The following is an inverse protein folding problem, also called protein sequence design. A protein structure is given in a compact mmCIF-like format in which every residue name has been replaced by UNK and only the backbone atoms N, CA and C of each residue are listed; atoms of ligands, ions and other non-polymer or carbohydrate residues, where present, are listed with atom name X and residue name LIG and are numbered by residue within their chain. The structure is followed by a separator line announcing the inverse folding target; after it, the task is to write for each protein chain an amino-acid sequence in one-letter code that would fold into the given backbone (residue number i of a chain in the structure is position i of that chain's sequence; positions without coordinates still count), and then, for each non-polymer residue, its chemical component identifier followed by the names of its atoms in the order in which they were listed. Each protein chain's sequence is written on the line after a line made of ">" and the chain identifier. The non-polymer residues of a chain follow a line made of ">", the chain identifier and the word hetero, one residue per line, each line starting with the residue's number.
data_IF_847668963605
#
_entry.id   IF_847668963605
#
_cell.length_a   1.000
_cell.length_b   1.000
_cell.length_c   1.000
_cell.angle_alpha   90.00
_cell.angle_beta   90.00
_cell.angle_gamma   90.00
#
_symmetry.space_group_name_H-M   'P 1'
#
loop_
_entity.id
_entity.type
_entity.pdbx_description
1 polymer ?
#
# COMPACT_ATOMS: atom_id res chain seq x y z
N UNK A 1 -8.37 -30.04 12.96
CA UNK A 1 -7.39 -28.24 13.14
C UNK A 1 -7.33 -27.59 12.00
N UNK A 2 -8.04 -27.58 11.00
CA UNK A 2 -7.86 -26.63 9.71
C UNK A 2 -7.48 -25.59 9.86
N UNK A 3 -7.06 -24.78 8.77
CA UNK A 3 -6.65 -23.60 8.71
C UNK A 3 -8.11 -22.81 8.44
N UNK A 4 -8.63 -23.31 8.89
CA UNK A 4 -10.36 -22.44 8.36
C UNK A 4 -10.84 -21.69 9.60
N UNK A 5 -10.05 -21.58 11.09
CA UNK A 5 -10.35 -20.69 11.82
C UNK A 5 -9.67 -19.37 12.11
N UNK A 6 -8.80 -19.13 10.84
CA UNK A 6 -8.27 -17.58 10.72
C UNK A 6 -9.28 -17.13 10.12
N UNK A 7 -10.06 -16.11 11.44
CA UNK A 7 -11.39 -15.41 10.02
C UNK A 7 -10.56 -14.23 9.42
N UNK A 8 -10.99 -13.77 8.55
CA UNK A 8 -10.37 -12.37 8.08
C UNK A 8 -10.36 -11.04 9.36
N UNK A 9 -11.26 -11.17 9.81
CA UNK A 9 -11.17 -10.59 10.96
C UNK A 9 -9.68 -10.10 12.06
N UNK A 10 -9.34 -11.26 11.76
CA UNK A 10 -8.17 -11.42 13.08
C UNK A 10 -6.93 -11.07 11.84
N UNK A 11 -7.07 -11.49 10.86
CA UNK A 11 -6.16 -11.21 9.49
C UNK A 11 -5.87 -9.28 9.67
N UNK A 12 -6.82 -8.77 9.98
CA UNK A 12 -6.85 -7.58 9.63
C UNK A 12 -6.50 -6.43 10.55
N UNK A 13 -6.69 -7.48 12.32
CA UNK A 13 -5.94 -6.86 13.50
C UNK A 13 -4.63 -7.16 13.26
N UNK A 14 -3.89 -7.79 12.76
CA UNK A 14 -2.21 -8.37 12.39
C UNK A 14 -1.88 -7.26 11.60
N UNK A 15 -2.85 -7.51 10.48
CA UNK A 15 -2.13 -5.81 9.12
C UNK A 15 -1.81 -5.02 10.27
N UNK A 16 -3.05 -4.43 10.89
CA UNK A 16 -3.09 -3.07 10.96
C UNK A 16 -1.61 -2.82 12.32
N UNK A 17 -1.74 -4.30 13.41
CA UNK A 17 -0.15 -4.02 14.20
C UNK A 17 1.21 -4.25 13.46
N UNK A 18 1.31 -4.62 12.31
CA UNK A 18 2.24 -4.87 11.13
C UNK A 18 2.63 -3.52 10.93
N UNK A 19 1.50 -2.80 9.67
CA UNK A 19 1.47 -1.37 9.64
C UNK A 19 1.92 -0.08 10.71
N UNK A 20 1.66 -0.31 11.59
CA UNK A 20 2.15 0.46 12.92
C UNK A 20 3.19 0.09 13.42
N UNK A 21 3.82 -1.38 13.38
CA UNK A 21 5.66 -1.37 13.73
C UNK A 21 6.10 -0.51 12.92
N UNK A 22 5.82 -1.42 11.59
CA UNK A 22 6.75 -0.52 10.28
C UNK A 22 6.61 0.31 9.99
N UNK A 23 5.49 0.83 9.95
CA UNK A 23 5.23 2.59 8.85
C UNK A 23 4.38 1.95 8.06
N UNK A 24 3.63 3.37 7.40
CA UNK A 24 2.99 2.92 6.65
C UNK A 24 3.81 3.58 5.31
N UNK A 25 5.14 4.42 5.41
CA UNK A 25 6.03 4.78 4.62
C UNK A 25 7.16 3.99 4.55
N UNK A 26 7.55 2.73 4.86
CA UNK A 26 8.12 1.36 4.47
C UNK A 26 7.18 0.29 4.02
N UNK A 27 6.18 -0.09 4.11
CA UNK A 27 5.29 -0.46 3.32
C UNK A 27 4.72 -0.37 2.23
N UNK A 28 4.57 1.28 1.98
CA UNK A 28 4.35 1.73 0.52
C UNK A 28 5.56 1.73 0.00
N UNK A 29 6.75 1.85 0.25
CA UNK A 29 7.61 1.69 -0.82
C UNK A 29 8.26 0.63 -1.24
N UNK A 30 8.19 -0.78 -0.44
CA UNK A 30 8.42 -1.98 -0.62
C UNK A 30 7.06 -2.55 -1.02
N UNK A 31 6.30 -2.29 -0.94
CA UNK A 31 4.54 -2.75 -1.48
C UNK A 31 4.33 -2.13 -2.67
N UNK A 32 4.80 -1.09 -3.05
CA UNK A 32 5.08 -0.56 -4.63
C UNK A 32 5.38 -1.39 -4.96
N UNK A 33 6.44 -2.21 -4.93
CA UNK A 33 7.92 -2.33 -5.79
C UNK A 33 7.40 -4.31 -6.16
N UNK A 34 6.61 -4.86 -4.62
CA UNK A 34 6.40 -6.40 -4.91
C UNK A 34 4.53 -5.79 -5.50
N UNK A 35 4.17 -5.20 -5.29
CA UNK A 35 2.72 -5.21 -6.11
C UNK A 35 2.65 -5.01 -7.35
N UNK A 36 4.02 -4.24 -7.84
CA UNK A 36 3.84 -4.05 -9.26
C UNK A 36 4.32 -5.46 -9.77
N UNK A 37 5.60 -6.38 -9.51
CA UNK A 37 5.66 -7.30 -9.85
C UNK A 37 4.88 -8.71 -9.81
N UNK A 38 3.85 -8.73 -8.55
CA UNK A 38 2.72 -9.44 -8.52
C UNK A 38 1.92 -9.10 -9.54
N UNK A 39 1.07 -7.28 -10.19
CA UNK A 39 0.27 -7.27 -10.69
C UNK A 39 0.41 -7.74 -12.33
N UNK A 40 1.99 -7.99 -12.52
CA UNK A 40 2.73 -8.21 -13.97
C UNK A 40 2.12 -9.89 -14.11
N UNK A 41 2.68 -10.52 -12.64
CA UNK A 41 2.28 -11.99 -13.16
C UNK A 41 1.24 -12.38 -13.28
N UNK A 42 -0.07 -11.72 -12.43
CA UNK A 42 -1.21 -11.75 -12.77
C UNK A 42 -1.95 -11.33 -14.04
N UNK A 43 -1.52 -10.20 -14.18
CA UNK A 43 -1.75 -9.91 -16.04
C UNK A 43 -1.18 -11.14 -17.13
N UNK A 44 0.18 -11.87 -16.84
CA UNK A 44 0.42 -12.64 -17.83
C UNK A 44 -0.57 -14.34 -17.35
N UNK A 45 -0.55 -14.47 -16.30
CA UNK A 45 -1.56 -15.73 -15.80
C UNK A 45 -2.87 -15.50 -16.51
N UNK A 46 -3.52 -13.86 -16.45
CA UNK A 46 -4.90 -14.17 -16.63
C UNK A 46 -5.50 -13.98 -18.44
N UNK A 47 -4.00 -14.26 -19.10
CA UNK A 47 -4.22 -14.26 -20.59
C UNK A 47 -5.29 -14.74 -21.59
N UNK A 48 -6.42 -13.88 -21.07
CA UNK A 48 -7.75 -14.43 -22.32
C UNK A 48 -8.55 -13.32 -22.56
N UNK A 49 -8.18 -12.05 -22.00
CA UNK A 49 -8.62 -11.01 -22.48
C UNK A 49 -8.16 -9.54 -22.72
N UNK A 50 -8.21 -8.61 -23.46
CA UNK A 50 -7.09 -7.60 -23.41
C UNK A 50 -7.68 -6.75 -22.75
N UNK A 51 -7.13 -6.17 -21.55
CA UNK A 51 -7.64 -4.77 -20.93
C UNK A 51 -6.28 -4.09 -21.02
N UNK A 52 -6.18 -3.33 -22.22
CA UNK A 52 -6.22 -2.04 -22.04
C UNK A 52 -6.46 -0.99 -21.25
N UNK A 53 -5.34 -0.91 -20.09
CA UNK A 53 -5.31 0.11 -18.79
C UNK A 53 -3.90 0.53 -18.29
N UNK A 54 -3.45 1.01 -19.84
CA UNK A 54 -2.69 2.61 -18.90
C UNK A 54 -3.17 3.45 -18.22
N UNK A 55 -2.58 3.55 -16.66
CA UNK A 55 -2.09 4.00 -16.06
C UNK A 55 -0.90 4.50 -15.34
N UNK A 56 -0.31 5.37 -16.01
CA UNK A 56 1.03 6.18 -14.81
C UNK A 56 0.22 6.02 -13.48
N UNK A 57 0.77 5.86 -12.40
CA UNK A 57 0.77 6.46 -11.10
C UNK A 57 2.04 6.40 -10.60
N UNK A 58 2.54 7.47 -11.22
CA UNK A 58 2.03 8.80 -10.24
C UNK A 58 1.39 8.70 -8.85
N UNK A 59 1.89 8.54 -7.78
CA UNK A 59 1.34 8.35 -6.58
C UNK A 59 2.16 9.16 -5.49
N UNK A 60 2.11 10.14 -5.39
CA UNK A 60 2.21 11.00 -4.25
C UNK A 60 3.33 11.54 -3.34
N UNK A 61 4.60 12.22 -4.00
CA UNK A 61 4.02 13.54 -3.56
C UNK A 61 4.51 13.63 -1.81
N UNK A 62 5.28 13.79 -1.15
CA UNK A 62 5.39 13.61 0.11
C UNK A 62 4.84 15.59 0.31
N UNK A 63 3.39 15.53 0.06
CA UNK A 63 2.49 17.21 0.96
C UNK A 63 2.90 16.72 2.16
N UNK A 64 4.10 17.58 3.01
CA UNK A 64 4.57 17.99 4.16
C UNK A 64 3.18 19.20 4.27
N UNK A 65 2.71 19.48 4.74
CA UNK A 65 2.03 20.30 5.02
C UNK A 65 1.18 19.88 5.93
N UNK A 66 1.40 20.59 7.29
CA UNK A 66 1.43 22.11 7.78
C UNK A 66 1.99 21.26 9.48
N UNK A 67 2.04 22.04 10.47
CA UNK A 67 2.62 22.80 11.52
C UNK A 67 3.00 23.96 11.94
N UNK A 68 2.60 25.00 11.27
CA UNK A 68 2.52 26.79 11.95
C UNK A 68 3.20 26.60 13.33
N UNK A 69 4.31 27.58 13.50
CA UNK A 69 4.65 28.01 14.98
C UNK A 69 4.72 29.31 13.85
N UNK A 70 4.08 30.12 14.37
CA UNK A 70 3.81 31.50 14.57
C UNK A 70 4.62 31.97 15.99
N UNK A 71 5.44 32.96 15.71
CA UNK A 71 5.88 34.19 16.68
C UNK A 71 6.69 35.03 16.05
N UNK A 72 6.19 36.27 15.88
CA UNK A 72 7.55 37.25 16.50
C UNK A 72 8.58 37.70 15.69
N UNK A 73 8.71 39.26 15.02
CA UNK A 73 8.17 40.35 15.73
C UNK A 73 8.75 41.45 14.05
N UNK A 74 7.63 42.61 13.42
CA UNK A 74 8.57 43.50 13.41
C UNK A 74 7.05 44.59 13.95
#
# INVERSE_FOLDING_TARGET
>A
MGLGGISIWQLLIVLAIVVMLFGTKRLRNIGGDLGAAIKGFRNTMSNEEPQDGDKKTDAADDSDASIEKSDSDK
#
